data_IF_414211931512
#
_entry.id   IF_414211931512
#
_cell.length_a   1.000
_cell.length_b   1.000
_cell.length_c   1.000
_cell.angle_alpha   90.00
_cell.angle_beta   90.00
_cell.angle_gamma   90.00
#
_symmetry.space_group_name_H-M   'P 1'
#
loop_
_entity.id
_entity.type
_entity.pdbx_description
1 polymer ?
#
# COMPACT_ATOMS: atom_id res chain seq x y z
N UNK A 1 -43.45 -69.13 7.40
CA UNK A 1 -41.88 -69.14 8.80
C UNK A 1 -41.02 -69.03 7.86
N UNK A 2 -40.06 -68.23 8.11
CA UNK A 2 -38.83 -68.40 7.89
C UNK A 2 -37.96 -67.55 8.68
N UNK A 3 -37.31 -67.77 10.28
CA UNK A 3 -36.47 -66.79 10.84
C UNK A 3 -34.94 -66.13 10.07
N UNK A 4 -34.73 -64.97 10.02
CA UNK A 4 -33.61 -64.14 9.99
C UNK A 4 -32.79 -63.79 11.24
N UNK A 5 -31.46 -64.72 10.85
CA UNK A 5 -30.79 -64.42 12.30
C UNK A 5 -29.89 -63.32 12.03
N UNK A 6 -30.29 -61.95 12.63
CA UNK A 6 -29.38 -60.82 12.42
C UNK A 6 -28.22 -60.98 13.09
N UNK A 7 -26.91 -61.24 12.81
CA UNK A 7 -25.51 -60.96 13.38
C UNK A 7 -25.20 -59.49 14.08
N UNK A 8 -24.76 -59.27 14.60
CA UNK A 8 -24.38 -57.62 15.45
C UNK A 8 -23.26 -58.08 15.20
N UNK A 9 -22.40 -57.02 14.68
CA UNK A 9 -20.56 -57.05 14.42
C UNK A 9 -20.52 -55.85 15.60
N UNK A 10 -19.98 -55.78 16.54
CA UNK A 10 -19.47 -54.72 17.73
C UNK A 10 -17.88 -54.42 17.03
N UNK A 11 -17.96 -52.88 16.85
CA UNK A 11 -16.63 -52.72 15.96
C UNK A 11 -16.26 -51.44 17.25
N UNK A 12 -14.66 -52.10 18.30
CA UNK A 12 -14.37 -51.38 19.14
C UNK A 12 -13.61 -50.49 18.13
N UNK A 13 -13.75 -48.98 18.72
CA UNK A 13 -13.13 -47.97 18.47
C UNK A 13 -12.15 -47.85 19.08
N UNK A 14 -11.10 -47.88 19.13
CA UNK A 14 -9.74 -47.54 19.71
C UNK A 14 -9.71 -46.14 19.59
N UNK A 15 -9.97 -45.29 20.50
CA UNK A 15 -8.66 -43.45 20.44
C UNK A 15 -7.57 -44.09 20.40
N UNK A 16 -6.79 -43.64 19.41
CA UNK A 16 -5.14 -43.06 19.28
C UNK A 16 -5.58 -42.05 19.94
N UNK A 17 -4.76 -41.88 20.62
CA UNK A 17 -4.31 -40.32 21.40
C UNK A 17 -3.09 -40.35 20.60
N UNK A 18 -3.49 -39.31 19.39
CA UNK A 18 -1.93 -38.79 19.00
C UNK A 18 -1.55 -37.39 19.78
N UNK A 19 -0.72 -37.75 20.62
CA UNK A 19 0.08 -36.58 21.52
C UNK A 19 0.78 -36.09 20.57
N UNK A 20 0.12 -34.71 19.98
CA UNK A 20 0.89 -33.75 19.18
C UNK A 20 1.76 -32.79 20.22
N UNK A 21 3.11 -33.38 20.31
CA UNK A 21 4.17 -32.43 21.16
C UNK A 21 4.10 -31.03 20.33
N UNK A 22 3.10 -29.89 20.64
CA UNK A 22 3.20 -28.90 20.39
C UNK A 22 5.09 -28.42 20.64
N UNK A 23 5.74 -27.99 19.76
CA UNK A 23 7.16 -27.81 20.01
C UNK A 23 6.81 -26.35 19.87
N UNK A 24 6.60 -25.79 21.09
CA UNK A 24 6.73 -24.63 20.96
C UNK A 24 8.12 -23.94 20.16
N UNK A 25 8.08 -23.42 19.34
CA UNK A 25 9.06 -22.38 18.61
C UNK A 25 9.24 -21.39 19.36
N UNK A 26 9.89 -21.35 20.39
CA UNK A 26 9.81 -19.84 20.98
C UNK A 26 9.55 -18.88 20.35
N UNK A 27 8.33 -18.25 20.12
CA UNK A 27 8.24 -17.00 19.40
C UNK A 27 9.02 -15.69 19.80
N UNK A 28 9.30 -15.36 18.54
CA UNK A 28 10.43 -14.32 18.87
C UNK A 28 9.77 -12.99 19.43
N UNK A 29 10.43 -12.00 20.28
CA UNK A 29 9.58 -10.89 20.62
C UNK A 29 8.91 -10.13 19.80
N UNK A 30 7.74 -10.01 19.69
CA UNK A 30 6.86 -8.79 19.14
C UNK A 30 7.89 -7.74 18.77
N UNK A 31 8.38 -6.92 17.61
CA UNK A 31 8.93 -5.84 17.08
C UNK A 31 7.88 -4.67 17.59
N UNK A 32 8.39 -3.61 18.49
CA UNK A 32 7.63 -2.74 18.65
C UNK A 32 8.62 -1.58 18.04
N UNK A 33 7.74 -0.32 18.00
CA UNK A 33 8.81 0.67 17.67
C UNK A 33 9.33 1.74 18.51
N UNK A 34 10.48 2.47 18.49
CA UNK A 34 10.93 3.16 19.36
C UNK A 34 10.61 3.81 20.80
N UNK A 35 8.85 3.71 20.80
CA UNK A 35 8.16 3.89 22.18
C UNK A 35 7.33 2.46 22.74
N UNK A 36 8.03 1.74 22.20
CA UNK A 36 7.50 0.42 23.15
C UNK A 36 5.57 -0.15 21.88
N UNK A 37 5.32 0.56 20.98
CA UNK A 37 3.82 0.62 20.91
C UNK A 37 4.17 -0.47 19.46
N UNK A 38 3.20 -1.02 18.69
CA UNK A 38 3.09 -1.59 17.55
C UNK A 38 3.12 -0.63 16.43
N UNK A 39 3.95 -1.06 15.42
CA UNK A 39 4.41 0.23 14.56
C UNK A 39 2.74 -0.55 13.80
N UNK A 40 2.37 0.64 13.12
CA UNK A 40 1.19 0.75 12.16
C UNK A 40 1.43 0.59 10.45
N UNK A 41 0.89 -0.24 9.68
CA UNK A 41 1.23 -0.67 8.48
C UNK A 41 -0.03 0.27 7.88
N UNK A 42 0.75 1.21 6.92
CA UNK A 42 -0.04 2.23 5.72
C UNK A 42 0.58 0.94 4.20
N UNK A 43 -0.76 1.67 3.51
CA UNK A 43 -0.50 0.79 2.14
C UNK A 43 -1.09 2.37 1.08
N UNK A 44 -0.68 2.75 -0.05
CA UNK A 44 -0.86 3.63 -0.99
C UNK A 44 -2.09 2.46 -1.31
N UNK A 45 -3.04 3.19 -1.98
CA UNK A 45 -4.53 2.94 -2.95
C UNK A 45 -4.80 3.62 -3.67
N UNK A 46 -4.71 3.14 -5.11
CA UNK A 46 -4.95 4.11 -6.23
C UNK A 46 -6.58 3.14 -6.79
N UNK A 47 -7.58 4.33 -6.48
CA UNK A 47 -9.25 4.35 -6.75
C UNK A 47 -9.23 4.51 -8.32
N UNK A 48 -8.62 4.66 -8.92
CA UNK A 48 -8.20 5.39 -10.32
C UNK A 48 -8.57 4.52 -11.47
N UNK A 49 -9.47 3.27 -11.19
CA UNK A 49 -9.58 2.68 -12.66
C UNK A 49 -11.52 2.80 -12.81
N UNK A 50 -11.23 2.34 -14.01
CA UNK A 50 -12.85 2.31 -14.81
C UNK A 50 -12.77 1.28 -15.53
N UNK A 51 -14.01 0.63 -15.50
CA UNK A 51 -14.38 -0.97 -16.09
C UNK A 51 -13.89 -1.19 -17.67
N UNK A 52 -14.65 0.49 -18.44
CA UNK A 52 -14.62 0.26 -19.33
C UNK A 52 -13.35 0.52 -20.38
N UNK A 53 -12.17 0.20 -19.53
CA UNK A 53 -10.45 0.48 -19.79
C UNK A 53 -10.22 1.90 -20.13
N UNK A 54 -11.33 2.57 -19.52
CA UNK A 54 -11.31 4.64 -19.16
C UNK A 54 -10.21 4.56 -18.10
N UNK A 55 -9.90 5.88 -17.87
CA UNK A 55 -9.40 6.16 -16.40
C UNK A 55 -7.80 5.88 -16.69
N UNK A 56 -7.13 5.34 -16.04
CA UNK A 56 -5.29 4.93 -16.01
C UNK A 56 -5.20 3.93 -16.97
N UNK A 57 -6.10 2.50 -16.99
CA UNK A 57 -5.97 1.56 -17.54
C UNK A 57 -5.24 1.43 -19.02
N UNK A 58 -5.55 2.51 -19.55
CA UNK A 58 -4.73 3.06 -21.24
C UNK A 58 -3.50 3.01 -20.65
N UNK A 59 -2.62 2.82 -19.37
CA UNK A 59 -1.55 3.66 -19.36
C UNK A 59 -1.19 2.16 -17.95
N UNK A 60 -1.73 1.55 -18.04
CA UNK A 60 -1.62 0.54 -16.92
C UNK A 60 -0.33 -0.64 -17.61
N UNK A 61 0.63 -1.19 -16.63
CA UNK A 61 1.58 -2.21 -16.87
C UNK A 61 1.07 -3.57 -16.77
N UNK A 62 -0.39 -3.86 -15.88
CA UNK A 62 -0.35 -4.92 -15.57
C UNK A 62 -1.59 -4.99 -15.51
N UNK A 63 -2.33 -6.43 -15.02
CA UNK A 63 -3.55 -6.78 -14.85
C UNK A 63 -3.82 -7.77 -13.83
N UNK A 64 -4.80 -6.93 -12.75
CA UNK A 64 -5.01 -7.32 -11.26
C UNK A 64 -5.70 -8.45 -11.64
N UNK A 65 -5.18 -9.54 -10.40
CA UNK A 65 -6.35 -10.16 -9.84
C UNK A 65 -7.78 -10.38 -9.48
N UNK A 66 -8.57 -10.57 -9.88
CA UNK A 66 -10.05 -10.31 -9.59
C UNK A 66 -10.73 -11.18 -8.67
N UNK A 67 -11.80 -11.00 -8.28
CA UNK A 67 -12.98 -11.47 -7.52
C UNK A 67 -12.96 -13.16 -7.82
N UNK A 68 -13.32 -12.79 -9.34
CA UNK A 68 -13.48 -14.58 -9.80
C UNK A 68 -12.15 -15.38 -9.82
N UNK A 69 -10.92 -15.05 -9.81
CA UNK A 69 -9.88 -16.11 -9.71
C UNK A 69 -9.28 -15.15 -11.15
N UNK A 70 -9.77 -14.30 -12.06
CA UNK A 70 -9.01 -14.43 -13.20
C UNK A 70 -8.34 -12.68 -13.62
N UNK A 71 -7.46 -12.28 -14.26
CA UNK A 71 -6.74 -11.35 -14.26
C UNK A 71 -7.31 -10.37 -14.88
N UNK A 72 -7.33 -8.74 -15.09
CA UNK A 72 -8.05 -8.23 -15.85
C UNK A 72 -8.41 -6.57 -15.12
N UNK A 73 -9.23 -5.92 -16.03
CA UNK A 73 -9.66 -4.33 -15.91
C UNK A 73 -11.06 -4.62 -14.50
N UNK A 74 -10.70 -3.43 -13.87
CA UNK A 74 -12.05 -3.32 -12.77
C UNK A 74 -12.27 -1.76 -12.79
N UNK A 75 -13.42 -1.82 -12.08
CA UNK A 75 -14.29 -0.11 -11.94
C UNK A 75 -13.66 -0.36 -10.44
N UNK A 76 -12.97 0.82 -10.07
CA UNK A 76 -12.24 1.37 -8.52
C UNK A 76 -13.61 1.37 -7.54
N UNK A 77 -14.80 1.72 -8.05
CA UNK A 77 -15.97 1.95 -7.33
C UNK A 77 -16.76 0.23 -7.27
N UNK A 78 -16.27 -0.68 -7.87
CA UNK A 78 -17.00 -2.00 -7.86
C UNK A 78 -16.79 -2.37 -6.46
N UNK A 79 -17.93 -2.80 -6.00
CA UNK A 79 -17.97 -3.57 -4.44
C UNK A 79 -17.88 -4.40 -4.39
N UNK A 80 -17.71 -5.80 -5.59
CA UNK A 80 -17.29 -6.76 -5.01
C UNK A 80 -15.61 -7.00 -5.29
N UNK A 81 -15.14 -6.04 -6.42
CA UNK A 81 -13.00 -5.44 -6.19
C UNK A 81 -13.14 -5.12 -4.58
N UNK A 82 -13.91 -4.00 -4.22
CA UNK A 82 -13.61 -3.25 -2.96
C UNK A 82 -13.50 -4.19 -2.02
N UNK A 83 -14.65 -5.41 -1.62
CA UNK A 83 -14.73 -6.12 -0.84
C UNK A 83 -13.48 -7.30 -0.83
N UNK A 84 -13.52 -7.93 -1.84
CA UNK A 84 -12.28 -8.70 -2.38
C UNK A 84 -11.13 -7.48 -1.77
N UNK A 85 -10.43 -6.70 -1.90
CA UNK A 85 -9.31 -5.70 -1.42
C UNK A 85 -9.16 -5.74 -0.26
N UNK A 86 -10.36 -5.37 0.51
CA UNK A 86 -10.83 -5.58 1.83
C UNK A 86 -10.57 -6.47 3.10
N UNK A 87 -10.73 -7.85 2.14
CA UNK A 87 -10.61 -8.87 2.99
C UNK A 87 -8.68 -9.29 2.63
N UNK A 88 -8.26 -8.61 1.55
CA UNK A 88 -7.05 -9.10 1.12
C UNK A 88 -6.03 -8.00 2.14
N UNK A 89 -6.40 -7.18 2.19
CA UNK A 89 -6.16 -6.13 3.46
C UNK A 89 -6.23 -6.25 5.00
N UNK A 90 -7.10 -7.02 4.99
CA UNK A 90 -7.12 -7.73 6.76
C UNK A 90 -6.93 -8.59 7.18
N UNK A 91 -6.78 -10.17 6.12
CA UNK A 91 -5.90 -11.31 6.18
C UNK A 91 -4.31 -10.77 6.33
N UNK A 92 -3.81 -9.79 5.67
CA UNK A 92 -2.14 -9.12 6.03
C UNK A 92 -2.07 -7.98 7.15
N UNK A 93 -3.15 -8.15 7.53
CA UNK A 93 -3.25 -7.15 8.70
C UNK A 93 -2.59 -5.85 8.23
N UNK A 94 -3.25 -4.92 7.28
CA UNK A 94 -2.98 -3.74 7.29
C UNK A 94 -3.47 -2.88 7.71
N UNK A 95 -3.48 -1.60 8.65
CA UNK A 95 -4.18 -0.85 9.44
C UNK A 95 -4.76 0.12 8.80
N UNK A 96 -4.13 0.94 7.49
CA UNK A 96 -4.82 1.90 7.29
C UNK A 96 -4.49 2.02 5.37
N UNK A 97 -5.26 2.40 4.52
CA UNK A 97 -5.38 2.54 3.07
C UNK A 97 -5.04 4.34 3.12
N UNK A 98 -3.88 4.87 2.69
CA UNK A 98 -3.98 5.53 1.81
C UNK A 98 -4.36 6.32 0.67
N UNK A 99 -5.41 6.91 -0.01
CA UNK A 99 -5.86 7.49 -1.20
C UNK A 99 -4.70 8.04 -1.89
N UNK A 100 -4.28 7.66 -2.87
CA UNK A 100 -3.91 8.24 -4.08
C UNK A 100 -5.06 9.02 -4.64
N UNK A 101 -4.84 10.75 -4.41
CA UNK A 101 -6.25 11.90 -4.46
C UNK A 101 -5.53 13.33 -4.91
N UNK A 102 -3.64 12.86 -5.49
CA UNK A 102 -2.83 13.46 -5.39
C UNK A 102 -2.71 14.73 -6.82
N UNK A 103 -3.54 13.74 -7.65
CA UNK A 103 -4.44 14.56 -9.15
C UNK A 103 -4.94 15.72 -9.09
N UNK A 104 -5.24 16.23 -8.15
CA UNK A 104 -6.24 17.42 -7.76
C UNK A 104 -7.45 17.27 -7.45
N UNK A 105 -7.86 15.81 -6.94
CA UNK A 105 -9.26 15.49 -7.26
C UNK A 105 -10.34 15.97 -5.94
N UNK A 106 -9.74 16.94 -5.29
CA UNK A 106 -10.64 17.64 -3.93
C UNK A 106 -10.25 18.76 -4.17
N UNK A 107 -9.82 19.28 -5.57
CA UNK A 107 -9.72 20.79 -5.15
C UNK A 107 -10.46 21.95 -5.88
N UNK A 108 -12.29 21.50 -6.44
CA UNK A 108 -12.86 22.45 -6.18
C UNK A 108 -12.84 24.05 -7.44
N UNK A 109 -11.85 23.60 -8.00
CA UNK A 109 -11.84 24.39 -8.91
C UNK A 109 -12.07 23.97 -11.10
N UNK A 110 -12.58 22.70 -10.40
CA UNK A 110 -12.94 22.15 -11.94
C UNK A 110 -13.15 20.69 -11.96
N UNK A 111 -14.15 20.45 -13.08
CA UNK A 111 -14.59 18.40 -13.18
C UNK A 111 -13.35 17.84 -13.15
N UNK A 112 -12.06 18.23 -13.08
CA UNK A 112 -11.28 17.45 -13.68
C UNK A 112 -10.80 16.22 -12.78
N UNK A 113 -10.44 15.14 -12.99
CA UNK A 113 -10.47 13.71 -11.84
C UNK A 113 -11.17 14.01 -10.53
N UNK A 114 -12.51 14.74 -10.88
CA UNK A 114 -13.75 14.25 -9.49
C UNK A 114 -13.55 12.85 -9.49
N UNK A 115 -14.08 12.18 -10.54
CA UNK A 115 -14.08 11.16 -10.74
C UNK A 115 -13.70 9.72 -9.97
N UNK A 116 -12.15 10.32 -9.67
CA UNK A 116 -10.86 9.17 -8.85
C UNK A 116 -11.80 9.64 -7.64
N UNK A 117 -12.17 10.85 -6.53
CA UNK A 117 -12.40 11.48 -5.82
C UNK A 117 -14.26 10.71 -5.27
N UNK A 118 -14.91 10.39 -5.99
CA UNK A 118 -16.40 9.56 -6.23
C UNK A 118 -15.81 7.87 -5.87
N UNK A 119 -14.88 7.83 -6.45
CA UNK A 119 -14.34 6.07 -6.49
C UNK A 119 -13.70 5.95 -4.92
N UNK A 120 -12.57 7.03 -4.69
CA UNK A 120 -12.23 6.71 -3.24
C UNK A 120 -13.68 6.97 -1.98
N UNK A 121 -14.42 7.55 -2.68
CA UNK A 121 -15.68 8.02 -1.23
C UNK A 121 -16.31 6.71 -1.44
N UNK A 122 -16.29 5.65 -2.66
CA UNK A 122 -17.15 4.44 -2.66
C UNK A 122 -16.17 3.73 -1.80
N UNK A 123 -15.26 3.50 -1.79
CA UNK A 123 -13.66 2.76 -0.90
C UNK A 123 -14.32 2.93 0.34
N UNK A 124 -14.30 4.44 0.95
CA UNK A 124 -14.46 4.97 2.23
C UNK A 124 -15.75 4.03 2.85
N UNK A 125 -17.30 4.56 1.72
CA UNK A 125 -18.50 3.87 2.38
C UNK A 125 -18.46 2.23 2.35
N UNK A 126 -17.47 1.57 2.00
CA UNK A 126 -17.42 0.21 1.83
C UNK A 126 -16.48 -0.37 3.67
N UNK A 127 -15.20 0.28 3.56
CA UNK A 127 -14.80 0.72 4.66
C UNK A 127 -15.87 0.42 5.78
N UNK A 128 -16.63 1.79 6.07
CA UNK A 128 -17.65 1.67 6.94
C UNK A 128 -18.33 0.97 7.61
N UNK A 129 -18.90 -0.14 5.92
CA UNK A 129 -19.87 -1.68 6.33
C UNK A 129 -18.62 -2.55 7.09
N UNK A 130 -17.59 -2.37 6.34
CA UNK A 130 -16.46 -3.60 6.24
C UNK A 130 -16.28 -3.74 7.86
N UNK A 131 -16.08 -2.47 8.51
CA UNK A 131 -15.64 -2.34 9.88
C UNK A 131 -16.87 -2.63 11.16
N UNK A 132 -18.02 -2.38 10.44
CA UNK A 132 -19.34 -2.85 11.32
C UNK A 132 -19.65 -4.63 11.71
N UNK A 133 -18.62 -5.28 10.64
CA UNK A 133 -18.77 -6.84 10.78
C UNK A 133 -17.53 -7.61 10.59
N UNK A 134 -16.52 -7.20 10.92
CA UNK A 134 -15.26 -7.62 10.74
C UNK A 134 -15.01 -7.55 11.81
N UNK A 135 -13.62 -8.12 12.61
CA UNK A 135 -12.77 -8.15 13.86
C UNK A 135 -11.73 -7.17 13.30
N UNK A 136 -10.92 -7.36 12.47
CA UNK A 136 -10.00 -6.72 11.83
C UNK A 136 -10.76 -5.34 10.85
N UNK A 137 -9.90 -4.28 11.47
CA UNK A 137 -10.49 -2.96 11.17
C UNK A 137 -9.82 -1.89 10.44
N UNK A 138 -9.71 -1.41 9.40
CA UNK A 138 -9.49 -0.97 8.11
C UNK A 138 -9.69 0.45 8.22
N UNK A 139 -8.95 1.57 8.37
CA UNK A 139 -8.50 2.58 8.33
C UNK A 139 -8.70 3.22 6.79
N UNK A 140 -8.51 4.45 6.82
CA UNK A 140 -8.33 5.00 5.73
C UNK A 140 -7.70 6.71 5.92
N UNK A 141 -6.99 7.33 4.84
CA UNK A 141 -6.75 8.71 4.79
C UNK A 141 -6.75 9.08 3.39
N UNK A 142 -6.12 10.22 3.30
CA UNK A 142 -5.92 11.20 2.10
C UNK A 142 -4.92 12.13 1.45
N UNK A 143 -3.74 11.21 0.39
CA UNK A 143 -2.89 11.77 -0.08
C UNK A 143 -3.51 13.13 -1.13
N UNK A 144 -3.27 14.49 -1.16
CA UNK A 144 -3.85 15.62 -1.57
C UNK A 144 -2.57 16.25 -2.64
N UNK A 145 -2.69 16.61 -3.75
CA UNK A 145 -1.29 17.16 -4.44
C UNK A 145 -1.63 18.68 -4.44
N UNK A 146 0.18 19.40 -4.55
CA UNK A 146 0.22 20.72 -4.62
C UNK A 146 0.65 21.12 -5.91
N UNK A 147 0.97 19.98 -7.24
CA UNK A 147 1.59 20.10 -8.61
C UNK A 147 0.86 20.90 -9.47
N UNK A 148 -0.28 20.68 -9.37
CA UNK A 148 -1.21 21.49 -9.99
C UNK A 148 -1.35 23.03 -10.16
N UNK A 149 -0.91 23.75 -9.16
CA UNK A 149 -0.59 25.07 -9.08
C UNK A 149 0.35 25.35 -9.70
N UNK A 150 0.22 26.28 -10.80
CA UNK A 150 0.79 27.47 -11.27
C UNK A 150 1.13 27.08 -12.68
N UNK A 151 1.02 25.68 -12.45
CA UNK A 151 0.68 25.01 -14.45
C UNK A 151 -0.75 25.51 -15.39
N UNK A 152 -1.01 25.06 -16.39
CA UNK A 152 -1.69 26.02 -17.34
C UNK A 152 -3.51 25.81 -17.10
N UNK A 153 -3.61 25.36 -15.42
CA UNK A 153 -4.95 25.07 -15.07
C UNK A 153 -5.49 26.26 -13.86
N UNK A 154 -3.84 26.51 -13.46
CA UNK A 154 -4.61 27.33 -12.23
C UNK A 154 -3.75 28.46 -11.82
N UNK A 155 -3.42 29.06 -13.42
CA UNK A 155 -2.33 29.93 -13.32
C UNK A 155 -2.59 31.54 -12.30
N UNK A 156 -3.43 31.49 -11.64
CA UNK A 156 -4.11 32.35 -10.75
C UNK A 156 -4.51 31.88 -9.03
N UNK A 157 -4.17 30.58 -9.19
CA UNK A 157 -4.03 29.98 -7.35
C UNK A 157 -2.81 29.99 -6.86
N UNK A 158 -2.90 30.36 -6.06
CA UNK A 158 -1.31 30.13 -4.75
C UNK A 158 -1.63 28.52 -4.54
N UNK A 159 -0.51 27.96 -4.13
CA UNK A 159 -0.68 26.92 -3.59
C UNK A 159 -0.66 26.66 -2.22
N UNK A 160 -0.87 27.35 -1.45
CA UNK A 160 -1.63 27.72 -0.39
C UNK A 160 -3.08 27.77 -0.21
N UNK A 161 -3.55 28.51 -0.87
CA UNK A 161 -5.20 28.18 -1.63
C UNK A 161 -5.93 26.94 -2.09
N UNK A 162 -5.18 26.23 -2.68
CA UNK A 162 -5.16 25.05 -3.37
C UNK A 162 -5.29 23.75 -1.99
N UNK A 163 -4.18 23.56 -0.98
CA UNK A 163 -4.17 22.71 0.08
C UNK A 163 -5.45 22.96 0.80
N UNK A 164 -5.44 24.48 1.23
CA UNK A 164 -6.65 24.84 2.26
C UNK A 164 -8.17 24.25 1.55
N UNK A 165 -7.86 24.49 0.25
CA UNK A 165 -9.64 24.15 -0.29
C UNK A 165 -9.59 22.83 -0.64
N UNK A 166 -8.52 21.98 -1.05
CA UNK A 166 -8.30 20.27 -0.57
C UNK A 166 -9.02 20.12 0.70
N UNK A 167 -7.91 20.45 1.92
CA UNK A 167 -8.04 19.88 2.70
C UNK A 167 -10.10 20.73 3.74
N UNK A 168 -10.60 21.23 3.08
CA UNK A 168 -11.95 21.83 3.09
C UNK A 168 -12.85 20.62 2.37
N UNK A 169 -12.55 20.46 1.31
CA UNK A 169 -13.33 19.67 0.44
C UNK A 169 -13.16 18.25 1.56
N UNK A 170 -11.90 17.71 1.64
CA UNK A 170 -11.71 16.35 2.46
C UNK A 170 -12.73 16.66 3.74
N UNK A 171 -12.18 17.40 4.43
CA UNK A 171 -13.35 17.47 5.75
C UNK A 171 -14.57 17.62 5.57
N UNK A 172 -15.12 18.27 4.41
CA UNK A 172 -16.83 18.39 4.27
C UNK A 172 -17.37 17.19 3.74
N UNK A 173 -16.46 16.69 2.61
CA UNK A 173 -17.00 15.33 1.92
C UNK A 173 -17.36 14.31 2.73
N UNK A 174 -15.70 14.06 3.19
CA UNK A 174 -15.79 12.71 3.93
C UNK A 174 -15.69 12.57 5.62
N UNK A 175 -14.81 13.44 6.05
CA UNK A 175 -14.37 13.68 7.78
C UNK A 175 -15.42 14.19 8.34
N UNK A 176 -16.25 14.88 8.04
CA UNK A 176 -17.23 15.55 8.94
C UNK A 176 -18.81 14.92 8.15
N UNK A 177 -18.67 14.31 7.20
CA UNK A 177 -19.88 14.00 6.56
C UNK A 177 -20.77 12.17 7.33
N UNK A 178 -22.05 12.53 7.68
CA UNK A 178 -22.38 11.28 8.65
C UNK A 178 -22.34 10.21 7.50
N UNK A 179 -22.28 10.15 5.94
CA UNK A 179 -22.36 8.83 5.30
C UNK A 179 -20.79 8.30 5.40
N UNK A 180 -19.86 8.98 5.85
CA UNK A 180 -18.87 8.04 6.86
C UNK A 180 -18.33 7.82 8.07
N UNK A 181 -18.13 7.36 8.85
CA UNK A 181 -17.31 6.95 10.55
C UNK A 181 -15.76 8.01 10.61
N UNK A 182 -16.32 8.85 11.52
CA UNK A 182 -14.99 9.61 11.62
C UNK A 182 -13.56 8.51 12.30
N UNK A 183 -14.52 7.72 12.72
CA UNK A 183 -13.29 6.49 13.64
C UNK A 183 -12.28 5.63 12.46
N UNK A 184 -12.89 5.98 11.56
CA UNK A 184 -12.47 4.66 10.47
C UNK A 184 -11.80 5.77 9.77
N UNK A 185 -11.56 7.03 9.84
CA UNK A 185 -10.39 8.01 9.74
C UNK A 185 -9.01 7.76 10.62
N UNK A 186 -8.01 7.48 9.43
CA UNK A 186 -6.45 7.44 10.28
C UNK A 186 -6.49 8.38 10.94
N UNK A 187 -5.64 8.48 11.97
CA UNK A 187 -5.20 9.95 13.10
C UNK A 187 -4.07 9.87 13.75
N UNK A 188 -3.39 10.60 13.53
CA UNK A 188 -1.76 10.66 14.11
C UNK A 188 -1.98 12.02 15.53
N UNK A 189 -2.01 11.57 16.40
CA UNK A 189 -1.68 12.63 17.57
C UNK A 189 -3.45 13.44 17.57
N UNK A 190 -4.40 12.20 17.56
CA UNK A 190 -5.72 12.59 17.41
C UNK A 190 -6.18 13.93 16.23
N UNK A 191 -5.49 14.11 15.40
CA UNK A 191 -6.21 14.84 14.74
C UNK A 191 -6.49 13.32 13.00
N UNK A 192 -7.32 13.76 12.09
CA UNK A 192 -7.23 12.88 11.00
C UNK A 192 -5.77 13.24 10.02
N UNK A 193 -5.01 12.86 9.14
CA UNK A 193 -3.91 12.40 8.31
C UNK A 193 -4.18 13.04 7.42
N UNK A 194 -3.84 14.07 6.85
CA UNK A 194 -3.79 14.73 5.75
C UNK A 194 -2.29 14.50 5.08
N UNK A 195 -2.21 13.70 4.11
CA UNK A 195 -0.98 13.45 3.37
C UNK A 195 -0.89 14.72 2.08
N UNK A 196 0.08 15.72 1.53
CA UNK A 196 0.35 16.76 0.70
C UNK A 196 1.69 16.36 -0.41
N UNK A 197 1.28 15.58 -1.24
CA UNK A 197 2.07 15.75 -2.27
C UNK A 197 2.73 17.21 -3.14
N UNK A 198 3.97 17.06 -2.56
CA UNK A 198 4.96 18.35 -3.11
C UNK A 198 6.21 18.24 -4.06
N UNK A 199 5.33 18.94 -5.19
CA UNK A 199 6.29 18.58 -6.45
C UNK A 199 7.38 19.76 -6.86
N UNK A 200 6.78 20.54 -5.67
CA UNK A 200 7.56 22.20 -5.97
C UNK A 200 8.75 22.34 -5.22
N UNK A 201 9.54 21.50 -4.34
CA UNK A 201 10.05 21.84 -2.96
C UNK A 201 9.79 22.63 -1.91
N UNK A 202 9.15 23.80 -2.50
CA UNK A 202 9.05 24.95 -1.35
C UNK A 202 7.42 24.92 -1.23
N UNK A 203 6.36 24.16 -1.81
CA UNK A 203 5.04 24.46 -1.34
C UNK A 203 5.12 24.80 0.39
N UNK A 204 5.95 23.34 0.99
CA UNK A 204 5.86 23.52 2.40
C UNK A 204 6.48 24.67 3.16
N UNK A 205 7.27 25.27 2.46
CA UNK A 205 7.94 26.29 3.34
C UNK A 205 6.78 27.72 2.94
N UNK A 206 6.28 27.76 1.53
CA UNK A 206 5.66 28.63 1.43
C UNK A 206 4.24 28.57 2.37
N UNK A 207 4.21 27.27 2.28
CA UNK A 207 2.64 27.34 3.50
C UNK A 207 2.62 27.65 4.78
N UNK A 208 3.98 27.13 5.65
CA UNK A 208 4.38 27.46 6.32
C UNK A 208 4.35 28.83 6.62
N UNK A 209 4.83 29.73 6.08
CA UNK A 209 5.23 30.92 6.01
C UNK A 209 3.71 32.22 5.55
N UNK A 210 2.47 31.40 5.55
CA UNK A 210 1.60 32.26 4.16
C UNK A 210 0.73 32.65 5.70
N UNK A 211 0.44 33.58 5.57
CA UNK A 211 -0.11 34.50 6.64
C UNK A 211 -1.94 34.28 6.84
N UNK A 212 -2.08 33.67 6.09
CA UNK A 212 -3.49 33.49 6.51
C UNK A 212 -4.72 32.15 5.81
N UNK A 213 -5.46 32.14 5.86
CA UNK A 213 -5.89 30.96 5.08
C UNK A 213 -5.52 28.76 5.84
N UNK A 214 -5.78 28.75 7.29
CA UNK A 214 -5.03 27.85 7.51
C UNK A 214 -6.39 26.89 8.49
N UNK A 215 -7.48 27.44 7.93
CA UNK A 215 -8.65 26.90 9.17
C UNK A 215 -9.02 25.43 8.49
N UNK A 216 -8.76 25.17 7.54
CA UNK A 216 -9.67 23.85 7.49
C UNK A 216 -8.22 22.95 7.58
N UNK A 217 -6.87 23.08 7.17
CA UNK A 217 -6.08 22.44 7.01
C UNK A 217 -5.15 22.31 8.22
N UNK A 218 -5.65 23.30 9.63
CA UNK A 218 -5.12 23.22 10.81
C UNK A 218 -5.79 22.35 11.37
N UNK A 219 -6.55 21.41 10.75
CA UNK A 219 -7.68 19.95 11.45
C UNK A 219 -7.46 19.45 11.01
N UNK A 220 -6.12 18.80 10.45
CA UNK A 220 -5.31 17.68 9.81
C UNK A 220 -3.94 17.98 10.40
N UNK A 221 -3.74 16.16 10.93
CA UNK A 221 -1.99 15.96 11.35
C UNK A 221 -1.60 16.21 9.39
N UNK A 222 -1.37 17.15 9.41
CA UNK A 222 -0.88 17.42 7.59
C UNK A 222 0.93 16.85 7.77
N UNK A 223 0.64 15.72 6.54
CA UNK A 223 2.64 15.63 6.61
C UNK A 223 2.78 15.95 5.00
N UNK A 224 4.50 15.24 4.60
CA UNK A 224 4.67 16.05 3.05
C UNK A 224 5.39 14.82 2.75
N UNK A 225 4.89 14.46 1.47
CA UNK A 225 5.29 13.44 0.61
C UNK A 225 6.21 14.15 -0.50
N UNK A 226 6.96 13.92 -0.87
CA UNK A 226 8.04 14.32 -2.01
C UNK A 226 8.11 13.46 -3.06
N UNK A 227 8.33 13.94 -4.66
CA UNK A 227 8.43 12.97 -5.50
C UNK A 227 10.02 12.35 -6.13
N UNK A 228 10.89 13.53 -5.62
CA UNK A 228 12.48 13.61 -6.35
C UNK A 228 13.23 13.12 -4.98
N UNK A 229 13.77 12.08 -5.55
CA UNK A 229 15.33 12.05 -4.39
C UNK A 229 16.06 13.00 -4.41
N UNK A 230 15.40 14.23 -4.12
CA UNK A 230 16.63 15.92 -3.30
C UNK A 230 15.92 16.03 -2.19
N UNK A 231 15.04 15.32 -1.30
CA UNK A 231 14.21 15.82 -0.44
C UNK A 231 14.95 15.01 0.50
N UNK A 232 15.61 15.95 1.62
CA UNK A 232 16.82 15.46 2.50
C UNK A 232 15.70 14.89 3.75
N UNK A 233 16.08 14.03 4.29
CA UNK A 233 15.30 13.53 5.34
C UNK A 233 15.34 14.12 6.25
N UNK A 234 16.84 14.54 6.61
CA UNK A 234 16.70 16.16 7.48
C UNK A 234 16.35 17.17 7.68
N UNK A 235 15.27 17.12 6.62
CA UNK A 235 14.27 18.29 6.58
C UNK A 235 12.92 18.19 7.08
N UNK A 236 12.68 17.00 7.49
CA UNK A 236 12.19 16.36 8.92
C UNK A 236 10.46 16.22 8.34
N UNK A 237 9.83 16.14 7.29
CA UNK A 237 8.38 15.93 7.30
C UNK A 237 8.24 15.59 5.40
N UNK A 238 9.08 14.79 4.78
CA UNK A 238 8.84 14.02 3.35
C UNK A 238 9.24 12.71 3.55
N UNK A 239 8.74 11.70 4.59
CA UNK A 239 8.95 10.29 4.79
C UNK A 239 7.73 9.80 4.66
N UNK A 240 6.46 10.33 3.66
CA UNK A 240 5.50 9.84 3.37
C UNK A 240 5.70 9.90 2.06
N UNK A 241 7.17 9.70 1.44
CA UNK A 241 7.48 9.61 0.00
C UNK A 241 6.35 8.94 -0.84
N UNK A 242 5.79 9.12 -2.09
CA UNK A 242 5.55 8.39 -3.40
C UNK A 242 6.32 8.70 -4.05
N UNK A 243 7.18 7.62 -5.07
CA UNK A 243 8.22 7.16 -5.80
C UNK A 243 9.15 7.70 -5.30
N UNK A 244 10.15 7.47 -4.24
CA UNK A 244 10.91 7.46 -3.91
C UNK A 244 12.06 6.86 -4.34
N UNK A 245 13.34 6.81 -4.47
CA UNK A 245 14.46 5.84 -4.81
C UNK A 245 14.51 5.30 -3.41
N UNK A 246 14.20 3.87 -2.97
CA UNK A 246 14.42 3.45 -1.57
C UNK A 246 13.51 3.65 -0.27
N UNK A 247 14.40 3.42 0.29
CA UNK A 247 14.01 3.55 2.00
C UNK A 247 14.45 4.99 2.49
N UNK A 248 13.57 5.24 2.40
CA UNK A 248 13.40 6.68 3.35
C UNK A 248 13.13 6.71 4.83
N UNK A 249 14.10 6.80 5.22
CA UNK A 249 14.01 6.96 7.32
C UNK A 249 13.96 8.24 7.67
N UNK A 250 12.50 7.74 8.03
CA UNK A 250 12.03 9.13 8.63
C UNK A 250 11.79 8.73 10.44
N UNK A 251 11.46 9.66 11.73
CA UNK A 251 11.86 8.52 12.63
C UNK A 251 9.67 8.21 12.74
N UNK A 252 8.84 8.95 12.20
CA UNK A 252 7.74 8.26 12.10
C UNK A 252 7.42 7.93 11.09
N UNK A 253 8.08 7.58 10.05
CA UNK A 253 7.61 6.98 8.91
C UNK A 253 8.52 6.14 7.50
N UNK A 254 8.56 5.19 7.31
CA UNK A 254 9.53 4.80 6.78
C UNK A 254 7.93 4.08 5.89
N UNK A 255 8.66 4.60 4.23
CA UNK A 255 8.39 4.37 3.30
C UNK A 255 9.20 3.48 2.72
N UNK A 256 8.29 2.42 1.81
CA UNK A 256 9.41 1.61 0.77
C UNK A 256 7.99 0.90 -0.10
N UNK A 257 8.87 0.37 -1.33
CA UNK A 257 8.24 0.33 -2.77
C UNK A 257 8.77 -1.05 -3.64
N UNK A 258 8.03 -1.73 -4.33
CA UNK A 258 8.82 -3.32 -4.67
C UNK A 258 10.05 -2.76 -6.20
N UNK A 259 9.24 -1.52 -6.98
CA UNK A 259 9.99 -0.60 -7.60
C UNK A 259 9.32 0.41 -8.03
N UNK A 260 9.73 0.94 -9.33
CA UNK A 260 8.85 2.04 -9.88
C UNK A 260 9.31 2.04 -10.99
N UNK A 261 8.26 2.31 -12.23
CA UNK A 261 8.82 3.39 -13.36
C UNK A 261 7.57 3.52 -13.86
N UNK A 262 7.50 4.83 -13.90
CA UNK A 262 6.44 5.82 -14.76
C UNK A 262 6.28 5.79 -16.57
N UNK A 263 7.05 4.95 -17.38
CA UNK A 263 7.21 4.65 -18.50
C UNK A 263 7.23 6.14 -18.90
N UNK A 264 8.11 7.12 -18.84
CA UNK A 264 8.63 7.94 -19.31
C UNK A 264 9.74 7.70 -19.69
N UNK A 265 10.48 8.71 -21.27
CA UNK A 265 11.25 8.39 -21.95
C UNK A 265 12.62 8.44 -21.38
N UNK A 266 13.88 7.57 -21.05
CA UNK A 266 15.10 8.05 -20.61
C UNK A 266 15.32 9.43 -20.53
N UNK A 267 15.62 9.80 -19.64
CA UNK A 267 15.92 11.48 -19.64
C UNK A 267 14.56 12.41 -19.32
N UNK A 268 14.00 11.82 -18.95
CA UNK A 268 12.79 13.01 -19.04
C UNK A 268 12.82 13.57 -17.39
N UNK A 269 14.13 12.81 -16.25
CA UNK A 269 14.18 13.73 -14.81
C UNK A 269 13.46 12.41 -14.22
N UNK A 270 12.34 11.46 -14.83
CA UNK A 270 12.05 10.20 -13.77
C UNK A 270 12.62 9.33 -13.22
N UNK A 271 12.23 8.66 -12.42
CA UNK A 271 13.19 7.71 -11.44
C UNK A 271 12.82 6.56 -11.77
N UNK A 272 13.68 5.50 -12.61
CA UNK A 272 12.75 4.43 -12.52
C UNK A 272 13.77 3.17 -11.87
N UNK A 273 13.30 2.77 -11.10
CA UNK A 273 13.19 1.59 -9.71
C UNK A 273 13.45 0.22 -10.20
N UNK A 274 14.01 -0.06 -10.77
CA UNK A 274 14.28 -1.65 -10.97
C UNK A 274 13.55 -2.89 -9.89
N UNK A 275 13.13 -3.63 -9.92
CA UNK A 275 12.51 -4.68 -8.80
C UNK A 275 13.80 -5.74 -8.86
N UNK A 276 14.43 -6.03 -9.27
CA UNK A 276 15.69 -6.78 -9.28
C UNK A 276 15.45 -8.45 -8.75
N UNK A 277 14.27 -9.01 -9.74
CA UNK A 277 13.71 -10.29 -9.28
C UNK A 277 13.37 -10.51 -7.84
N UNK A 278 12.90 -9.56 -7.32
CA UNK A 278 12.35 -9.11 -5.56
C UNK A 278 13.65 -8.65 -4.97
N UNK A 279 14.91 -8.95 -5.53
CA UNK A 279 15.51 -8.17 -4.57
C UNK A 279 15.93 -6.56 -3.61
N UNK A 280 15.26 -6.23 -4.96
CA UNK A 280 14.81 -4.42 -4.36
C UNK A 280 14.03 -4.49 -2.75
N UNK A 281 12.83 -5.13 -3.43
CA UNK A 281 11.51 -4.93 -2.03
C UNK A 281 12.25 -5.85 -0.79
N UNK A 282 13.03 -6.81 -1.05
CA UNK A 282 13.58 -7.85 0.35
C UNK A 282 14.47 -7.10 0.90
N UNK A 283 15.31 -6.15 -0.11
CA UNK A 283 16.50 -5.40 0.60
C UNK A 283 16.06 -4.15 1.78
N UNK A 284 14.97 -3.69 1.03
CA UNK A 284 14.22 -2.61 1.62
C UNK A 284 13.57 -2.75 2.72
N UNK A 285 12.87 -4.25 2.77
CA UNK A 285 12.20 -4.74 4.84
C UNK A 285 13.48 -5.33 5.38
N UNK A 286 14.76 -5.80 4.67
CA UNK A 286 15.93 -5.96 5.28
C UNK A 286 15.96 -4.86 6.34
N UNK A 287 16.60 -3.75 5.54
CA UNK A 287 16.62 -2.58 6.11
C UNK A 287 15.94 -1.53 7.29
N UNK A 288 14.45 -2.05 6.96
CA UNK A 288 13.50 -1.95 8.40
C UNK A 288 13.77 -2.63 9.20
N UNK A 289 13.51 -3.76 8.80
CA UNK A 289 13.69 -4.43 10.00
C UNK A 289 14.94 -4.64 10.48
N UNK A 290 16.23 -4.25 9.85
CA UNK A 290 17.49 -4.14 10.69
C UNK A 290 18.15 -2.88 11.81
N UNK A 291 16.63 -2.15 11.80
CA UNK A 291 16.98 -0.71 12.36
C UNK A 291 15.53 -0.98 13.78
N UNK A 292 15.56 0.31 14.93
CA UNK A 292 14.45 0.44 15.55
C UNK A 292 13.14 0.60 14.28
N UNK A 293 12.01 0.08 15.08
CA UNK A 293 11.06 0.68 13.96
C UNK A 293 10.64 1.61 13.87
N UNK A 294 9.87 2.35 13.25
CA UNK A 294 9.10 3.11 13.02
C UNK A 294 7.94 3.37 13.56
N UNK A 295 7.06 4.25 13.85
CA UNK A 295 6.12 4.52 14.02
C UNK A 295 4.90 3.59 13.16
N UNK A 296 5.17 4.33 11.81
CA UNK A 296 4.57 3.56 10.77
C UNK A 296 5.33 3.03 9.71
N UNK A 297 4.93 2.01 9.52
CA UNK A 297 5.64 1.54 7.81
C UNK A 297 4.37 1.82 6.46
N UNK A 298 4.76 2.35 5.44
CA UNK A 298 4.33 2.86 4.64
C UNK A 298 4.72 1.97 3.01
N UNK A 299 3.87 1.37 2.61
CA UNK A 299 4.19 0.43 1.48
C UNK A 299 3.15 1.30 0.30
N UNK A 300 4.28 1.71 -0.72
CA UNK A 300 3.63 1.53 -1.78
C UNK A 300 3.80 0.80 -2.72
N UNK A 301 2.79 0.64 -3.64
CA UNK A 301 1.55 0.66 -3.78
C UNK A 301 0.49 -0.32 -3.60
N UNK A 302 -0.74 -0.73 -3.04
CA UNK A 302 -1.25 -1.71 -2.90
C UNK A 302 -1.37 -1.97 -4.60
N UNK A 303 -1.96 -0.82 -5.51
CA UNK A 303 -2.51 -1.24 -6.88
C UNK A 303 -1.81 -0.37 -7.47
N UNK A 304 -1.13 0.06 -7.82
CA UNK A 304 -0.61 1.11 -8.85
C UNK A 304 -0.02 0.19 -9.91
N UNK A 305 -0.51 0.14 -10.93
CA UNK A 305 -0.07 -0.78 -12.17
C UNK A 305 0.53 0.17 -13.40
N UNK A 306 0.00 1.98 -12.82
CA UNK A 306 0.54 2.67 -13.88
C UNK A 306 2.31 3.22 -13.47
N UNK A 307 2.29 2.94 -12.33
CA UNK A 307 4.02 3.75 -12.46
C UNK A 307 4.70 1.84 -11.41
N UNK A 308 4.27 1.12 -11.77
CA UNK A 308 5.02 -0.32 -11.62
C UNK A 308 5.24 -0.02 -10.21
N UNK A 309 4.55 0.68 -9.53
CA UNK A 309 4.85 -0.03 -7.97
C UNK A 309 4.00 -0.86 -7.25
N UNK A 310 2.94 -1.52 -7.75
CA UNK A 310 2.26 -2.54 -7.11
C UNK A 310 2.82 -3.69 -6.40
N UNK A 311 2.07 -3.93 -5.31
CA UNK A 311 2.17 -5.22 -4.24
C UNK A 311 1.52 -6.36 -4.44
N UNK A 312 0.05 -6.07 -5.39
CA UNK A 312 -1.20 -6.90 -5.21
C UNK A 312 -0.54 -7.62 -6.55
N UNK A 313 -1.14 -8.87 -6.03
CA UNK A 313 -1.42 -9.76 -7.34
C UNK A 313 -1.85 -9.52 -8.56
N UNK A 314 -0.72 -9.79 -9.86
CA UNK A 314 -1.05 -9.07 -11.28
C UNK A 314 -0.38 -10.42 -12.02
N UNK A 315 -0.78 -10.31 -13.26
CA UNK A 315 -0.48 -10.89 -14.46
C UNK A 315 0.54 -9.97 -15.55
N UNK A 316 1.77 -10.41 -15.43
CA UNK A 316 2.82 -9.81 -15.75
C UNK A 316 3.55 -10.44 -16.87
N UNK A 317 2.77 -11.79 -17.54
CA UNK A 317 3.09 -12.18 -18.60
C UNK A 317 2.83 -11.76 -20.03
N UNK A 318 2.25 -10.77 -20.35
CA UNK A 318 1.63 -9.93 -21.32
C UNK A 318 1.84 -8.44 -21.22
N UNK A 319 2.89 -8.17 -22.94
CA UNK A 319 3.03 -6.55 -22.82
C UNK A 319 1.63 -6.35 -23.00
N UNK A 320 1.53 -5.06 -22.24
CA UNK A 320 0.31 -4.43 -22.91
C UNK A 320 0.79 -2.84 -23.13
N UNK A 321 -0.52 -2.61 -24.33
CA UNK A 321 0.08 -1.84 -25.05
C UNK A 321 0.61 -0.27 -25.48
N UNK A 322 0.72 0.71 -23.98
CA UNK A 322 1.22 1.43 -23.63
C UNK A 322 2.39 1.38 -23.06
N UNK A 323 2.91 0.43 -22.43
CA UNK A 323 4.52 0.84 -22.09
C UNK A 323 5.52 0.94 -22.82
N UNK A 324 6.35 1.63 -22.95
CA UNK A 324 6.75 2.51 -23.52
C UNK A 324 8.58 1.44 -23.46
N UNK A 325 8.68 1.29 -22.89
CA UNK A 325 9.81 0.37 -22.55
C UNK A 325 9.06 -0.90 -21.74
N UNK A 326 10.14 -2.13 -21.77
CA UNK A 326 10.33 -3.43 -21.72
C UNK A 326 9.91 -3.51 -20.08
N UNK A 327 8.85 -3.63 -19.72
CA UNK A 327 7.95 -4.19 -18.19
C UNK A 327 8.49 -5.34 -17.74
N UNK A 328 9.42 -4.74 -16.64
CA UNK A 328 9.78 -5.85 -15.77
C UNK A 328 8.76 -6.64 -14.80
N UNK A 329 8.84 -7.78 -15.37
CA UNK A 329 7.92 -8.96 -15.36
C UNK A 329 8.20 -9.50 -13.50
N UNK A 330 7.07 -9.83 -13.51
CA UNK A 330 7.59 -10.36 -11.87
C UNK A 330 7.93 -11.80 -11.75
N UNK A 331 9.13 -11.89 -11.89
CA UNK A 331 9.90 -13.01 -12.49
C UNK A 331 10.82 -13.02 -11.21
N UNK A 332 11.29 -14.19 -10.60
CA UNK A 332 12.03 -14.70 -9.61
C UNK A 332 13.71 -15.01 -10.46
N UNK A 333 14.41 -15.24 -9.63
CA UNK A 333 15.84 -15.49 -9.93
C UNK A 333 15.82 -17.26 -10.62
N UNK A 334 14.63 -17.87 -10.44
CA UNK A 334 14.37 -18.75 -11.18
C UNK A 334 14.03 -18.78 -12.95
N UNK A 335 14.23 -17.43 -12.79
CA UNK A 335 13.13 -17.08 -14.36
C UNK A 335 12.12 -17.68 -14.38
N UNK A 336 11.05 -17.92 -13.43
CA UNK A 336 9.69 -18.01 -13.31
C UNK A 336 8.70 -16.82 -13.00
N UNK A 337 7.96 -17.11 -13.61
CA UNK A 337 6.54 -15.78 -13.45
C UNK A 337 5.77 -16.22 -11.98
N UNK A 338 5.86 -15.34 -11.01
CA UNK A 338 5.43 -15.36 -9.44
C UNK A 338 4.12 -14.31 -9.28
N UNK A 339 3.26 -14.42 -10.22
CA UNK A 339 2.16 -13.09 -10.45
C UNK A 339 1.71 -12.35 -8.66
N UNK A 340 1.98 -13.41 -7.55
CA UNK A 340 1.45 -13.10 -6.40
C UNK A 340 3.08 -12.46 -5.46
N UNK A 341 3.81 -12.64 -5.66
CA UNK A 341 5.32 -12.63 -5.19
C UNK A 341 5.69 -11.60 -4.27
N UNK A 342 5.24 -10.69 -4.61
CA UNK A 342 5.45 -8.82 -3.95
C UNK A 342 4.40 -9.44 -2.40
N UNK A 343 2.70 -9.68 -2.60
CA UNK A 343 2.15 -9.94 -1.91
C UNK A 343 2.43 -10.55 -1.01
N UNK A 344 2.81 -12.29 -1.32
CA UNK A 344 2.55 -13.27 -0.23
C UNK A 344 3.92 -12.85 0.46
N UNK A 345 4.90 -12.48 -0.11
CA UNK A 345 5.76 -11.46 0.67
C UNK A 345 5.54 -10.41 2.11
N UNK A 346 4.72 -9.52 1.67
CA UNK A 346 3.98 -8.55 2.30
C UNK A 346 3.41 -8.93 3.32
N UNK A 347 2.58 -9.62 3.05
CA UNK A 347 1.75 -10.37 3.89
C UNK A 347 2.77 -11.75 5.20
N UNK A 348 3.33 -12.08 4.28
CA UNK A 348 4.96 -12.90 5.47
C UNK A 348 5.34 -11.96 5.99
N UNK A 349 6.24 -10.74 5.90
CA UNK A 349 6.74 -9.55 6.72
C UNK A 349 5.71 -9.32 7.78
N UNK A 350 4.56 -8.68 7.41
CA UNK A 350 3.54 -8.14 8.48
C UNK A 350 3.56 -9.14 9.45
N UNK A 351 3.34 -10.34 9.13
CA UNK A 351 2.98 -11.64 10.48
C UNK A 351 4.35 -11.67 11.09
N UNK A 352 5.32 -11.59 10.49
CA UNK A 352 6.84 -11.35 11.09
C UNK A 352 6.86 -9.99 12.25
N UNK A 353 6.52 -8.97 12.03
CA UNK A 353 6.23 -7.74 12.55
C UNK A 353 5.70 -8.15 13.59
N UNK A 354 3.78 -8.53 13.45
CA UNK A 354 3.46 -8.44 14.62
C UNK A 354 2.83 -9.42 15.48
N UNK A 355 3.63 -11.06 14.78
CA UNK A 355 3.42 -11.99 15.71
C UNK A 355 4.98 -12.76 15.92
N UNK A 356 5.87 -11.84 15.22
CA UNK A 356 7.24 -12.20 15.63
C UNK A 356 7.37 -14.06 14.66
N UNK A 357 6.49 -14.30 13.49
CA UNK A 357 6.91 -15.52 12.63
C UNK A 357 8.23 -15.12 12.00
N UNK A 358 8.79 -16.37 11.55
CA UNK A 358 9.68 -16.31 10.48
C UNK A 358 9.79 -15.36 9.42
N UNK A 359 10.71 -14.86 9.36
CA UNK A 359 10.47 -14.10 8.06
C UNK A 359 10.71 -14.91 6.66
N UNK A 360 9.46 -14.61 5.94
CA UNK A 360 9.52 -15.32 4.53
C UNK A 360 10.40 -15.06 3.54
N UNK A 361 10.37 -16.08 2.62
CA UNK A 361 11.28 -16.22 1.62
C UNK A 361 10.19 -15.99 0.13
N UNK A 362 10.94 -14.61 -0.44
CA UNK A 362 10.45 -14.39 -1.55
C UNK A 362 10.40 -15.53 -2.43
N UNK A 363 9.39 -15.55 -3.22
CA UNK A 363 9.08 -16.31 -4.21
C UNK A 363 10.21 -16.18 -5.02
N UNK A 364 10.61 -17.60 -6.04
CA UNK A 364 11.80 -17.34 -6.66
C UNK A 364 13.19 -16.81 -6.21
N UNK A 365 13.15 -17.10 -5.13
CA UNK A 365 14.79 -16.29 -4.70
C UNK A 365 16.12 -17.42 -4.89
N UNK A 366 16.91 -16.91 -5.22
CA UNK A 366 18.66 -17.34 -5.44
C UNK A 366 18.49 -18.20 -4.05
N UNK A 367 18.80 -19.74 -3.79
CA UNK A 367 18.91 -20.23 -2.82
C UNK A 367 19.91 -19.35 -2.25
N UNK A 368 19.71 -19.45 -0.86
CA UNK A 368 20.94 -19.43 -0.07
C UNK A 368 21.96 -19.79 -0.60
N UNK A 369 23.45 -19.07 -0.80
CA UNK A 369 24.63 -19.23 -0.92
C UNK A 369 24.97 -20.36 0.33
N UNK A 370 24.94 -21.77 -0.11
CA UNK A 370 25.19 -22.31 1.52
C UNK A 370 26.98 -22.10 1.62
N UNK A 371 26.87 -21.50 2.72
CA UNK A 371 28.39 -21.62 3.55
C UNK A 371 29.44 -22.02 2.91
N UNK A 372 30.38 -21.86 1.44
CA UNK A 372 31.47 -22.56 1.55
C UNK A 372 32.17 -23.03 2.48
N UNK A 373 31.83 -24.35 3.13
CA UNK A 373 32.57 -24.98 4.31
C UNK A 373 34.20 -24.86 3.71
N UNK A 374 34.45 -23.88 4.67
CA UNK A 374 35.95 -23.73 4.74
C UNK A 374 36.77 -24.99 4.96
N UNK A 375 36.86 -25.52 3.63
CA UNK A 375 38.01 -26.77 3.78
C UNK A 375 39.13 -26.44 3.77
N UNK A 376 39.73 -26.03 5.16
CA UNK A 376 41.01 -25.85 5.27
C UNK A 376 41.14 -27.40 5.17
N UNK A 377 42.68 -27.06 3.83
CA UNK A 377 43.60 -28.17 3.42
C UNK A 377 44.59 -28.65 4.65
N UNK A 378 44.60 -29.66 5.24
CA UNK A 378 45.65 -30.11 5.77
C UNK A 378 47.50 -29.41 5.64
#
# INVERSE_FOLDING_TARGET
>A
MTLSKAIKFSLGVFPIFLQLSCIEAGASPIKTNGNGDPTDVGIWYCANWDANGGGWWPMASYRPLLPDGSYGMHDGSDVAVIDFHLQKLAEAQIDFILFDDTNGDFNGYGPQNVWIKEKSKAVCARIKLWNRSHSWKIKYAFAIGSFMIGDREYPTATSYDVIEQQARCVAQEVFLNSDYDTNDYYQIDGKPLLVVLDYNKDARTRWANHPSGKAWANRFAIRWAGTSGGYSVAAGDYGWAMNAAGVLLHPEVEYLQPGHDNHLPAGAGWMHTLRKNGDYYVNNWDRILGNPLPRIVMIGAFNDYTEDSAVWTADTSVDYPKSRLPIERWQGHDVQLHPSMYWDYTVGIIRTLRHGAPKPIMAGSAPASGGAADRRHP
#
